data_IF_030797901102
#
_entry.id   IF_030797901102
#
_cell.length_a   1.000
_cell.length_b   1.000
_cell.length_c   1.000
_cell.angle_alpha   90.00
_cell.angle_beta   90.00
_cell.angle_gamma   90.00
#
_symmetry.space_group_name_H-M   'P 1'
#
loop_
_entity.id
_entity.type
_entity.pdbx_description
1 polymer ?
#
# COMPACT_ATOMS: atom_id res chain seq x y z
N UNK A 1 70.70 34.77 14.57
CA UNK A 1 70.56 35.29 13.48
C UNK A 1 69.10 35.30 13.30
N UNK A 2 68.44 36.30 13.67
CA UNK A 2 67.09 36.64 13.36
C UNK A 2 66.78 37.53 12.45
N UNK A 3 65.85 36.97 11.99
CA UNK A 3 64.98 37.79 10.57
C UNK A 3 63.78 37.81 10.82
N UNK A 4 63.46 39.31 10.85
CA UNK A 4 62.16 39.64 11.16
C UNK A 4 61.66 39.89 9.86
N UNK A 5 60.65 39.67 9.66
CA UNK A 5 59.29 39.56 8.26
C UNK A 5 58.11 40.25 8.07
N UNK A 6 57.92 41.24 8.54
CA UNK A 6 56.53 42.44 8.85
C UNK A 6 56.76 42.71 7.53
N UNK A 7 55.42 42.62 6.64
CA UNK A 7 55.28 42.96 5.55
C UNK A 7 54.32 44.49 5.50
N UNK A 8 55.04 45.55 4.96
CA UNK A 8 54.21 47.09 4.93
C UNK A 8 53.18 47.42 4.49
N UNK A 9 52.67 48.04 5.33
CA UNK A 9 51.16 48.33 4.79
C UNK A 9 51.17 49.52 3.59
N UNK A 10 50.43 48.72 2.74
CA UNK A 10 49.76 49.42 1.54
C UNK A 10 48.95 50.73 1.80
N UNK A 11 49.65 52.03 1.08
CA UNK A 11 48.60 53.14 1.11
C UNK A 11 47.33 53.09 0.65
N UNK A 12 46.31 53.56 1.29
CA UNK A 12 45.16 54.31 1.01
C UNK A 12 45.45 54.96 0.00
N UNK A 13 44.85 54.83 -1.34
CA UNK A 13 44.55 55.78 -2.65
C UNK A 13 43.14 56.66 -1.76
N UNK A 14 43.01 57.80 -2.41
CA UNK A 14 41.98 58.25 -2.42
C UNK A 14 41.19 58.25 -3.13
N UNK A 15 39.65 57.85 -3.04
CA UNK A 15 38.53 57.54 -4.03
C UNK A 15 38.96 59.01 -5.13
N UNK A 16 38.64 58.74 -6.47
CA UNK A 16 38.08 59.97 -7.22
C UNK A 16 36.93 60.76 -7.53
N UNK A 17 36.70 61.99 -7.16
CA UNK A 17 35.14 62.22 -7.12
C UNK A 17 34.17 62.31 -8.72
N UNK A 18 33.15 61.51 -8.84
CA UNK A 18 32.14 61.82 -9.98
C UNK A 18 31.83 60.90 -10.75
N UNK A 19 30.84 59.78 -10.18
CA UNK A 19 30.19 58.79 -11.07
C UNK A 19 29.59 58.36 -10.21
N UNK A 20 28.42 58.69 -10.46
CA UNK A 20 26.94 57.78 -9.87
C UNK A 20 26.65 56.62 -10.75
N UNK A 21 26.92 55.74 -10.83
CA UNK A 21 25.66 55.18 -12.28
C UNK A 21 24.22 55.32 -11.88
N UNK A 22 23.61 56.10 -12.73
CA UNK A 22 22.29 56.04 -12.18
C UNK A 22 21.71 54.48 -12.94
N UNK A 23 21.39 54.02 -11.69
CA UNK A 23 20.97 52.55 -11.58
C UNK A 23 19.52 52.79 -11.80
N UNK A 24 19.20 52.56 -13.04
CA UNK A 24 17.62 52.42 -13.43
C UNK A 24 16.71 51.74 -12.86
N UNK A 25 15.96 52.07 -12.38
CA UNK A 25 14.62 51.22 -11.71
C UNK A 25 15.01 49.42 -11.99
N UNK A 26 15.20 48.83 -10.63
CA UNK A 26 15.06 47.02 -11.31
C UNK A 26 13.45 46.83 -11.63
N UNK A 27 13.66 46.28 -12.85
CA UNK A 27 12.10 46.35 -13.53
C UNK A 27 11.38 45.25 -12.33
N UNK A 28 10.19 45.67 -12.29
CA UNK A 28 8.97 44.96 -11.14
C UNK A 28 9.00 43.69 -11.74
N UNK A 29 9.88 42.82 -10.95
CA UNK A 29 9.48 41.29 -10.94
C UNK A 29 8.43 41.15 -10.28
N UNK A 30 7.25 40.27 -11.17
CA UNK A 30 6.17 39.81 -11.74
C UNK A 30 6.02 39.58 -9.82
N UNK A 31 5.14 39.95 -8.56
CA UNK A 31 4.89 39.73 -7.73
C UNK A 31 4.17 37.54 -8.07
N UNK A 32 5.26 36.96 -7.17
CA UNK A 32 5.15 35.82 -7.31
C UNK A 32 3.42 35.12 -6.89
N UNK A 33 2.36 34.52 -8.01
CA UNK A 33 1.64 34.70 -7.42
C UNK A 33 1.20 34.04 -5.93
N UNK A 34 0.20 34.19 -5.03
CA UNK A 34 0.11 34.02 -3.51
C UNK A 34 -0.70 32.27 -4.04
N UNK A 35 0.17 31.59 -3.76
CA UNK A 35 -0.28 30.15 -4.27
C UNK A 35 -1.04 30.05 -3.07
N UNK A 36 -2.39 29.31 -2.94
CA UNK A 36 -3.32 28.99 -2.25
C UNK A 36 -2.69 28.15 -1.37
N UNK A 37 -2.85 27.45 -0.27
CA UNK A 37 -2.07 26.46 0.42
C UNK A 37 -3.19 25.40 -0.03
N UNK A 38 -3.81 25.45 -0.87
CA UNK A 38 -5.15 24.44 -1.51
C UNK A 38 -4.58 24.08 -2.58
N UNK A 39 -3.52 25.13 -3.38
CA UNK A 39 -3.39 24.94 -4.85
C UNK A 39 -2.76 23.20 -4.89
N UNK A 40 -2.86 22.82 -4.34
CA UNK A 40 -2.10 21.60 -4.66
C UNK A 40 -3.08 20.27 -4.87
N UNK A 41 -4.26 20.48 -4.29
CA UNK A 41 -5.83 20.01 -4.47
C UNK A 41 -6.33 20.01 -5.44
N UNK A 42 -6.02 21.23 -6.78
CA UNK A 42 -6.37 21.00 -7.80
C UNK A 42 -6.41 19.66 -8.66
N UNK A 43 -7.49 19.84 -9.60
CA UNK A 43 -7.15 18.10 -10.22
C UNK A 43 -6.46 18.09 -11.12
N UNK A 44 -6.12 18.94 -11.90
CA UNK A 44 -5.30 19.36 -13.04
C UNK A 44 -3.94 20.07 -12.94
N UNK A 45 -3.42 20.13 -11.36
CA UNK A 45 -1.86 20.89 -10.92
C UNK A 45 -1.34 19.70 -11.12
N UNK A 46 -0.02 19.93 -11.58
CA UNK A 46 0.81 18.69 -11.72
C UNK A 46 1.68 18.78 -10.05
N UNK A 47 2.29 18.12 -9.13
CA UNK A 47 2.77 18.57 -8.06
C UNK A 47 4.16 18.56 -8.00
N UNK A 48 5.10 18.77 -7.50
CA UNK A 48 6.36 18.89 -6.86
C UNK A 48 6.07 17.39 -5.86
N UNK A 49 7.84 16.48 -6.06
CA UNK A 49 8.01 15.68 -5.09
C UNK A 49 7.26 16.12 -3.66
N UNK A 50 7.35 17.23 -3.05
CA UNK A 50 6.98 17.36 -1.82
C UNK A 50 5.88 17.66 -1.34
N UNK A 51 4.73 17.94 -2.52
CA UNK A 51 3.17 18.38 -2.31
C UNK A 51 3.08 17.05 -2.89
N UNK A 52 3.38 16.27 -3.76
CA UNK A 52 3.18 14.74 -3.88
C UNK A 52 3.04 13.81 -3.00
N UNK A 53 4.49 14.48 -2.29
CA UNK A 53 4.46 13.34 -1.08
C UNK A 53 3.87 13.41 0.36
N UNK A 54 3.28 15.01 0.64
CA UNK A 54 2.45 15.49 1.49
C UNK A 54 1.00 15.10 1.40
N UNK A 55 0.32 14.96 -0.06
CA UNK A 55 -0.93 15.13 -0.24
C UNK A 55 -1.04 13.09 -0.36
N UNK A 56 -0.24 12.07 -0.59
CA UNK A 56 -0.07 10.74 -0.69
C UNK A 56 -0.17 10.59 0.62
N UNK A 57 1.07 11.06 1.65
CA UNK A 57 0.73 11.01 3.20
C UNK A 57 -0.70 11.15 4.18
N UNK A 58 -1.46 12.09 3.78
CA UNK A 58 -2.05 12.97 4.23
C UNK A 58 -3.70 11.99 3.81
N UNK A 59 -3.57 10.97 2.27
CA UNK A 59 -4.81 10.47 1.99
C UNK A 59 -4.45 9.07 2.71
N UNK A 60 -2.86 8.76 2.67
CA UNK A 60 -2.63 7.04 3.46
C UNK A 60 -3.23 7.16 5.07
N UNK A 61 -2.90 8.15 5.42
CA UNK A 61 -3.97 8.74 6.71
C UNK A 61 -5.15 8.85 7.01
N UNK A 62 -5.61 9.28 5.83
CA UNK A 62 -7.02 9.12 6.42
C UNK A 62 -7.49 8.05 5.81
N UNK A 63 -6.92 7.64 4.98
CA UNK A 63 -7.60 5.69 4.06
C UNK A 63 -7.21 5.29 5.77
N UNK A 64 -6.33 5.02 6.54
CA UNK A 64 -6.39 4.25 7.55
C UNK A 64 -7.58 4.23 8.42
N UNK A 65 -7.79 5.54 8.61
CA UNK A 65 -9.30 6.20 9.46
C UNK A 65 -10.23 5.62 9.57
N UNK A 66 -10.55 5.76 7.81
CA UNK A 66 -11.57 5.40 6.99
C UNK A 66 -11.52 3.51 7.52
N UNK A 67 -10.25 3.00 6.84
CA UNK A 67 -10.25 1.41 7.40
C UNK A 67 -10.80 1.14 8.35
N UNK A 68 -10.33 1.81 9.81
CA UNK A 68 -11.18 1.45 11.00
C UNK A 68 -12.35 1.79 10.99
N UNK A 69 -12.89 2.86 11.09
CA UNK A 69 -14.43 2.89 10.89
C UNK A 69 -14.72 2.04 10.09
N UNK A 70 -14.73 1.75 8.76
CA UNK A 70 -15.29 0.67 7.68
C UNK A 70 -14.89 -0.70 9.07
N UNK A 71 -14.26 -1.09 9.27
CA UNK A 71 -14.31 -2.07 10.05
C UNK A 71 -15.19 -2.54 11.45
N UNK A 72 -15.02 -0.73 11.86
CA UNK A 72 -16.39 -0.81 13.55
C UNK A 72 -17.52 -1.01 12.71
N UNK A 73 -17.85 -0.31 11.93
CA UNK A 73 -18.98 -0.43 10.93
C UNK A 73 -19.66 -1.84 10.76
N UNK A 74 -18.97 -2.77 10.16
CA UNK A 74 -19.18 -4.10 9.63
C UNK A 74 -19.54 -4.86 10.89
N UNK A 75 -18.22 -4.79 12.03
CA UNK A 75 -18.38 -5.57 13.24
C UNK A 75 -19.38 -5.08 13.79
N UNK A 76 -20.24 -3.95 13.72
CA UNK A 76 -21.14 -3.41 14.84
C UNK A 76 -22.49 -3.97 13.78
N UNK A 77 -22.27 -4.02 12.53
CA UNK A 77 -23.50 -4.70 12.17
C UNK A 77 -24.07 -6.11 11.99
N UNK A 78 -23.05 -7.01 12.04
CA UNK A 78 -22.84 -8.06 11.41
C UNK A 78 -22.20 -8.90 12.60
N UNK A 79 -21.50 -8.66 13.30
CA UNK A 79 -20.28 -9.28 14.90
C UNK A 79 -19.08 -9.35 13.86
N UNK A 80 -18.41 -10.02 14.87
CA UNK A 80 -17.40 -11.15 14.96
C UNK A 80 -18.00 -13.09 14.74
N UNK A 81 -18.54 -13.28 13.46
CA UNK A 81 -19.13 -14.88 13.13
C UNK A 81 -18.99 -15.16 11.93
N UNK A 82 -20.03 -15.92 11.93
CA UNK A 82 -20.23 -16.51 10.19
C UNK A 82 -20.20 -16.23 9.23
N UNK A 83 -20.94 -14.73 8.97
CA UNK A 83 -20.97 -13.83 7.98
C UNK A 83 -19.60 -13.10 7.45
N UNK A 84 -19.56 -12.07 8.36
CA UNK A 84 -18.01 -12.15 8.55
C UNK A 84 -16.69 -11.99 8.06
N UNK A 85 -16.68 -13.63 8.78
CA UNK A 85 -15.72 -14.73 8.34
C UNK A 85 -15.78 -14.89 7.02
N UNK A 86 -17.08 -15.69 6.41
CA UNK A 86 -17.10 -15.31 5.19
C UNK A 86 -16.76 -14.15 4.06
N UNK A 87 -16.97 -13.48 4.41
CA UNK A 87 -16.92 -11.92 3.57
C UNK A 87 -15.19 -11.81 3.98
N UNK A 88 -14.56 -11.89 5.02
CA UNK A 88 -13.04 -12.02 5.15
C UNK A 88 -12.31 -12.72 4.17
N UNK A 89 -12.41 -14.25 4.16
CA UNK A 89 -12.09 -15.16 3.60
C UNK A 89 -12.31 -14.75 2.08
N UNK A 90 -13.35 -14.17 1.46
CA UNK A 90 -13.40 -14.18 -0.02
C UNK A 90 -13.15 -13.24 -0.27
N UNK A 91 -11.84 -12.67 0.13
CA UNK A 91 -11.08 -11.58 -0.54
C UNK A 91 -10.03 -12.45 -0.99
N UNK A 92 -9.54 -13.72 -0.18
CA UNK A 92 -8.36 -14.44 -0.49
C UNK A 92 -7.93 -14.43 -1.91
N UNK A 93 -9.26 -15.51 -2.65
CA UNK A 93 -8.56 -15.76 -4.07
C UNK A 93 -8.38 -14.91 -4.89
N UNK A 94 -9.78 -13.74 -5.10
CA UNK A 94 -9.43 -12.49 -5.46
C UNK A 94 -7.75 -11.93 -5.55
N UNK A 95 -7.06 -11.73 -4.11
CA UNK A 95 -6.57 -11.19 -3.68
C UNK A 95 -5.51 -12.08 -4.40
N UNK A 96 -5.49 -13.21 -4.54
CA UNK A 96 -4.02 -14.25 -5.03
C UNK A 96 -3.81 -13.93 -6.44
N UNK A 97 -5.27 -14.04 -6.77
CA UNK A 97 -5.37 -13.67 -8.08
C UNK A 97 -4.40 -12.69 -8.94
N UNK A 98 -4.88 -10.88 -8.05
CA UNK A 98 -4.10 -10.06 -7.99
C UNK A 98 -2.43 -10.13 -8.01
N UNK A 99 -2.18 -10.68 -7.06
CA UNK A 99 -0.88 -10.81 -6.49
C UNK A 99 -0.07 -11.53 -7.90
N UNK A 100 -0.53 -12.59 -8.32
CA UNK A 100 -0.08 -13.56 -9.23
C UNK A 100 -0.37 -12.68 -10.61
N UNK A 101 -0.93 -12.01 -10.97
CA UNK A 101 -1.26 -11.62 -12.20
C UNK A 101 -0.86 -10.21 -12.73
N UNK A 102 -1.18 -9.23 -11.56
CA UNK A 102 -1.28 -8.02 -11.45
C UNK A 102 -0.24 -7.38 -10.55
N UNK A 103 0.47 -7.91 -9.30
CA UNK A 103 1.51 -7.78 -8.80
C UNK A 103 1.30 -6.39 -8.43
N UNK A 104 0.69 -5.54 -8.25
CA UNK A 104 0.62 -4.17 -8.00
C UNK A 104 1.75 -3.58 -8.91
N UNK A 105 2.24 -3.92 -9.64
CA UNK A 105 3.70 -3.79 -10.05
C UNK A 105 3.38 -2.95 -11.41
N UNK A 106 2.13 -3.63 -12.35
CA UNK A 106 1.40 -3.13 -13.37
C UNK A 106 1.66 -1.62 -14.00
N UNK A 107 1.45 -0.93 -13.14
CA UNK A 107 1.35 0.56 -13.29
C UNK A 107 2.78 1.00 -12.70
N UNK A 108 3.38 0.54 -12.18
CA UNK A 108 5.31 0.82 -11.71
C UNK A 108 5.63 0.62 -13.11
N UNK A 109 5.88 -0.78 -13.89
CA UNK A 109 6.11 -0.67 -15.10
C UNK A 109 5.67 -0.16 -15.98
N UNK A 110 4.51 0.17 -16.07
CA UNK A 110 3.72 0.99 -17.35
C UNK A 110 4.57 2.54 -17.48
N UNK A 111 4.69 3.24 -16.00
CA UNK A 111 5.20 4.35 -15.92
C UNK A 111 6.61 4.40 -16.58
N UNK A 112 7.72 3.50 -16.65
CA UNK A 112 8.98 3.65 -17.03
C UNK A 112 8.88 3.64 -18.56
N UNK A 113 7.98 2.77 -19.11
CA UNK A 113 7.46 2.41 -20.85
C UNK A 113 7.11 4.06 -20.85
N UNK A 114 5.99 4.36 -20.24
CA UNK A 114 5.50 6.05 -20.71
C UNK A 114 6.25 6.92 -20.64
N UNK A 115 6.97 7.14 -19.59
CA UNK A 115 8.13 8.29 -19.49
C UNK A 115 9.40 8.02 -21.10
N UNK A 116 9.21 7.00 -21.72
CA UNK A 116 9.71 7.29 -22.78
C UNK A 116 9.28 7.50 -23.67
N UNK A 117 8.17 7.22 -23.88
CA UNK A 117 7.34 7.71 -24.98
C UNK A 117 6.76 9.59 -24.92
N UNK A 118 6.32 9.68 -23.88
CA UNK A 118 6.37 11.33 -23.16
C UNK A 118 7.99 12.18 -23.47
N UNK A 119 8.96 11.63 -23.21
CA UNK A 119 10.43 12.26 -23.60
C UNK A 119 10.84 11.83 -24.89
N UNK A 120 10.28 11.29 -25.87
CA UNK A 120 10.20 11.71 -26.81
C UNK A 120 9.32 12.35 -27.95
N UNK A 121 8.26 12.66 -26.52
CA UNK A 121 7.05 13.61 -27.81
C UNK A 121 6.06 12.68 -28.03
N UNK A 122 5.89 11.63 -27.84
CA UNK A 122 5.24 10.54 -28.72
C UNK A 122 3.79 10.29 -27.66
N UNK A 123 3.31 10.91 -27.68
CA UNK A 123 1.67 11.28 -26.83
C UNK A 123 1.36 10.12 -27.27
N UNK A 124 1.21 9.94 -28.72
CA UNK A 124 0.10 9.01 -29.28
C UNK A 124 0.69 7.48 -28.85
N UNK A 125 1.84 7.12 -29.20
CA UNK A 125 2.53 5.93 -28.70
C UNK A 125 2.09 5.68 -27.33
N UNK A 126 2.52 6.52 -26.43
CA UNK A 126 1.61 6.39 -25.31
C UNK A 126 0.51 5.69 -24.82
N UNK A 127 -0.22 6.70 -25.40
CA UNK A 127 -1.73 6.23 -25.50
C UNK A 127 -2.21 4.25 -25.71
N UNK A 128 -1.52 4.23 -26.86
CA UNK A 128 -1.46 3.32 -28.06
C UNK A 128 -1.28 2.05 -26.80
N UNK A 129 0.17 2.32 -25.56
CA UNK A 129 0.98 1.55 -25.42
C UNK A 129 -0.65 1.03 -24.23
N UNK A 130 -0.60 2.07 -23.65
CA UNK A 130 -1.83 1.93 -22.21
C UNK A 130 -3.17 1.38 -22.59
N UNK A 131 -3.43 1.54 -23.88
CA UNK A 131 -4.39 0.90 -24.50
C UNK A 131 -4.12 -0.83 -25.14
N UNK A 132 -3.13 -1.21 -25.41
CA UNK A 132 -2.51 -2.23 -25.75
C UNK A 132 -2.18 -3.48 -24.24
N UNK A 133 -1.76 -2.62 -23.30
CA UNK A 133 -1.74 -2.77 -22.06
C UNK A 133 -2.74 -3.48 -21.44
N UNK A 134 -3.88 -2.58 -21.30
CA UNK A 134 -5.00 -2.34 -20.88
C UNK A 134 -6.21 -3.62 -21.58
N UNK A 135 -5.72 -3.97 -22.93
CA UNK A 135 -6.60 -4.55 -23.82
C UNK A 135 -6.67 -6.18 -23.13
N UNK A 136 -4.88 -6.56 -23.23
CA UNK A 136 -5.08 -7.55 -23.39
C UNK A 136 -4.67 -8.48 -21.73
N UNK A 137 -4.64 -7.14 -21.05
CA UNK A 137 -4.84 -7.99 -19.23
C UNK A 137 -6.06 -7.87 -19.11
N UNK A 138 -7.14 -7.05 -19.96
CA UNK A 138 -8.70 -7.39 -19.31
C UNK A 138 -8.61 -8.59 -19.93
N UNK A 139 -8.33 -9.25 -20.93
CA UNK A 139 -8.71 -10.67 -21.32
C UNK A 139 -8.08 -11.70 -20.88
N UNK A 140 -7.07 -11.52 -20.73
CA UNK A 140 -5.84 -12.89 -19.34
C UNK A 140 -6.76 -12.58 -18.31
N UNK A 141 -7.10 -11.16 -17.28
CA UNK A 141 -7.34 -11.37 -16.26
C UNK A 141 -8.94 -11.72 -16.11
N UNK A 142 -9.44 -11.18 -16.99
CA UNK A 142 -11.15 -11.54 -16.88
C UNK A 142 -11.40 -13.08 -17.54
N UNK A 143 -10.47 -13.80 -18.28
CA UNK A 143 -10.33 -15.49 -18.42
C UNK A 143 -10.00 -16.10 -17.81
N UNK A 144 -8.54 -15.23 -16.75
CA UNK A 144 -8.42 -16.31 -14.91
C UNK A 144 -9.54 -16.07 -13.90
N UNK A 145 -10.41 -14.68 -13.86
CA UNK A 145 -11.83 -14.67 -13.08
C UNK A 145 -12.58 -16.12 -13.46
N UNK A 146 -13.31 -15.79 -15.14
CA UNK A 146 -13.80 -17.27 -15.26
C UNK A 146 -13.43 -18.27 -14.96
N UNK A 147 -12.29 -18.47 -15.37
CA UNK A 147 -11.75 -20.04 -14.66
C UNK A 147 -11.43 -20.35 -13.46
N UNK A 148 -11.36 -19.34 -12.19
CA UNK A 148 -11.14 -18.96 -10.74
C UNK A 148 -12.77 -19.54 -10.02
N UNK A 149 -13.78 -18.68 -11.23
CA UNK A 149 -15.21 -18.85 -9.98
C UNK A 149 -15.71 -20.61 -10.67
N UNK A 150 -15.02 -21.26 -11.23
CA UNK A 150 -15.59 -23.15 -11.42
C UNK A 150 -14.74 -23.90 -10.11
N UNK A 151 -13.55 -23.21 -9.90
CA UNK A 151 -13.09 -24.17 -8.53
C UNK A 151 -13.15 -23.25 -7.51
N UNK A 152 -13.47 -22.00 -7.29
CA UNK A 152 -14.40 -21.45 -5.85
C UNK A 152 -14.92 -22.50 -4.53
N UNK A 153 -15.50 -23.10 -5.37
CA UNK A 153 -15.84 -23.97 -4.11
C UNK A 153 -15.01 -24.98 -3.91
N UNK A 154 -14.64 -25.67 -4.40
CA UNK A 154 -13.16 -26.31 -4.24
C UNK A 154 -12.36 -25.86 -3.30
N UNK A 155 -11.54 -24.44 -3.76
CA UNK A 155 -10.46 -24.01 -3.16
C UNK A 155 -11.25 -23.35 -1.57
N UNK A 156 -12.28 -22.71 -1.34
CA UNK A 156 -12.73 -22.66 -0.08
C UNK A 156 -13.14 -23.81 0.93
N UNK A 157 -13.11 -24.95 0.52
CA UNK A 157 -13.18 -26.44 1.32
C UNK A 157 -11.81 -26.82 1.61
N UNK A 158 -11.20 -26.50 0.71
CA UNK A 158 -9.56 -27.00 1.59
C UNK A 158 -8.78 -26.06 1.82
N UNK A 159 -9.14 -24.25 1.56
CA UNK A 159 -8.49 -23.18 2.20
C UNK A 159 -9.44 -23.16 3.75
N UNK A 160 -10.34 -23.05 3.69
CA UNK A 160 -11.43 -22.78 4.91
C UNK A 160 -11.68 -24.28 5.65
N UNK A 161 -11.08 -25.00 5.79
CA UNK A 161 -11.07 -26.66 6.66
C UNK A 161 -12.70 -26.62 7.93
N UNK A 162 -12.40 -25.37 8.69
CA UNK A 162 -13.28 -24.88 9.93
C UNK A 162 -14.61 -24.84 9.21
N UNK A 163 -14.60 -24.36 8.12
CA UNK A 163 -16.62 -23.94 7.65
C UNK A 163 -17.46 -24.98 7.81
N UNK A 164 -18.41 -24.48 8.38
CA UNK A 164 -19.42 -25.66 7.77
C UNK A 164 -19.70 -25.83 6.66
N UNK A 165 -20.51 -26.42 6.28
CA UNK A 165 -21.05 -26.05 4.74
C UNK A 165 -21.83 -24.77 3.96
N UNK A 166 -23.10 -24.16 5.13
CA UNK A 166 -23.58 -23.04 4.89
C UNK A 166 -22.68 -21.95 4.81
N UNK A 167 -21.50 -22.36 6.04
CA UNK A 167 -20.09 -20.68 5.78
C UNK A 167 -19.43 -20.77 4.12
N UNK A 168 -19.21 -22.06 4.11
CA UNK A 168 -18.70 -22.41 2.70
C UNK A 168 -19.24 -22.40 1.59
N UNK A 169 -20.73 -22.37 1.52
CA UNK A 169 -21.75 -21.93 0.59
C UNK A 169 -21.39 -20.53 0.51
N UNK A 170 -21.51 -20.08 1.49
CA UNK A 170 -21.80 -17.92 1.61
C UNK A 170 -20.22 -17.15 1.18
N UNK A 171 -19.32 -17.86 1.39
CA UNK A 171 -17.67 -17.30 1.02
C UNK A 171 -18.03 -17.89 -0.31
N UNK A 172 -18.13 -18.98 -0.88
CA UNK A 172 -17.95 -19.00 -2.35
C UNK A 172 -18.67 -18.11 -3.31
N UNK A 173 -20.16 -17.89 -2.63
CA UNK A 173 -21.04 -16.94 -3.45
C UNK A 173 -20.11 -15.54 -2.86
N UNK A 174 -19.98 -15.01 -1.95
CA UNK A 174 -19.04 -13.58 -2.21
C UNK A 174 -17.90 -13.46 -2.63
N UNK A 175 -17.00 -14.48 -2.53
CA UNK A 175 -16.01 -14.72 -3.48
C UNK A 175 -16.45 -14.50 -4.80
N UNK A 176 -16.98 -15.07 -5.60
CA UNK A 176 -17.21 -14.84 -7.28
C UNK A 176 -18.04 -13.62 -7.28
N UNK A 177 -18.63 -12.83 -6.68
CA UNK A 177 -18.94 -11.51 -6.54
C UNK A 177 -17.86 -10.44 -6.65
N UNK A 178 -16.64 -10.89 -5.93
CA UNK A 178 -15.36 -10.26 -5.68
C UNK A 178 -14.58 -10.49 -6.43
N UNK A 179 -14.67 -11.36 -7.14
CA UNK A 179 -13.21 -11.76 -8.23
C UNK A 179 -13.69 -10.61 -9.39
N UNK A 180 -14.45 -10.41 -9.92
CA UNK A 180 -14.53 -9.14 -11.10
C UNK A 180 -14.46 -7.81 -10.52
N UNK A 181 -14.21 -7.25 -9.06
CA UNK A 181 -13.27 -6.10 -8.41
C UNK A 181 -12.12 -6.01 -9.08
N UNK A 182 -11.18 -7.52 -9.02
CA UNK A 182 -9.60 -6.99 -9.54
C UNK A 182 -9.66 -6.34 -11.11
N UNK A 183 -10.82 -6.53 -12.30
CA UNK A 183 -10.46 -6.30 -13.59
C UNK A 183 -10.64 -4.77 -13.14
N UNK A 184 -11.52 -3.90 -12.63
CA UNK A 184 -11.87 -2.66 -12.24
C UNK A 184 -10.53 -1.94 -11.08
N UNK A 185 -9.99 -2.82 -10.54
CA UNK A 185 -8.92 -2.28 -10.05
C UNK A 185 -7.66 -2.34 -11.07
N UNK A 186 -7.04 -3.16 -12.04
CA UNK A 186 -6.50 -3.50 -12.75
C UNK A 186 -6.64 -2.22 -13.51
N UNK A 187 -7.82 -1.78 -14.81
CA UNK A 187 -8.07 -0.87 -15.18
C UNK A 187 -7.98 0.72 -14.77
N UNK A 188 -8.08 0.74 -13.50
CA UNK A 188 -7.47 1.77 -13.23
C UNK A 188 -6.22 2.41 -12.39
N UNK A 189 -5.50 1.41 -12.36
CA UNK A 189 -4.08 1.70 -12.05
C UNK A 189 -3.38 1.45 -13.03
N UNK A 190 -3.76 1.12 -14.54
CA UNK A 190 -2.94 1.06 -15.73
C UNK A 190 -3.67 2.30 -15.92
N UNK A 191 -4.78 2.57 -16.24
CA UNK A 191 -5.35 3.81 -17.09
C UNK A 191 -4.61 4.81 -15.84
N UNK A 192 -4.51 4.82 -14.22
CA UNK A 192 -3.52 6.05 -13.41
C UNK A 192 -2.49 6.15 -13.59
N UNK A 193 -1.75 5.11 -14.49
CA UNK A 193 -0.32 5.73 -15.01
C UNK A 193 0.09 6.59 -15.41
N UNK A 194 -1.00 7.02 -16.89
CA UNK A 194 -0.79 8.22 -17.49
C UNK A 194 -0.59 9.55 -16.31
N UNK A 195 -1.47 9.74 -15.36
CA UNK A 195 -1.77 10.56 -14.46
C UNK A 195 -0.57 10.60 -13.80
N UNK A 196 0.00 9.45 -13.53
CA UNK A 196 1.65 9.49 -12.47
C UNK A 196 2.39 10.06 -13.04
N UNK A 197 2.72 9.67 -14.70
CA UNK A 197 3.67 10.02 -15.46
C UNK A 197 3.70 12.32 -15.47
N UNK A 198 2.54 12.35 -15.56
CA UNK A 198 1.92 13.68 -15.32
C UNK A 198 2.36 14.32 -14.02
N UNK A 199 2.53 13.55 -13.02
CA UNK A 199 3.02 14.13 -11.99
C UNK A 199 1.35 14.75 -11.12
N UNK A 200 0.18 14.03 -11.39
CA UNK A 200 -1.12 13.96 -10.98
C UNK A 200 -1.29 12.88 -10.02
N UNK A 201 -1.34 13.76 -8.78
CA UNK A 201 -1.25 12.45 -7.98
C UNK A 201 -3.13 12.72 -6.96
N UNK A 202 -3.69 13.80 -7.41
CA UNK A 202 -4.46 13.93 -6.56
C UNK A 202 -5.56 12.46 -6.55
N UNK A 203 -6.08 12.01 -8.16
CA UNK A 203 -6.82 10.89 -8.04
C UNK A 203 -6.35 9.78 -7.39
N UNK A 204 -4.62 9.22 -7.46
CA UNK A 204 -4.28 8.41 -6.45
C UNK A 204 -4.87 8.57 -5.01
N UNK A 205 -4.62 9.22 -4.52
CA UNK A 205 -4.82 10.19 -3.12
C UNK A 205 -6.31 9.87 -2.71
N UNK A 206 -7.31 10.46 -4.04
CA UNK A 206 -8.44 9.70 -3.24
C UNK A 206 -9.32 8.40 -3.67
N UNK A 207 -8.66 7.79 -4.50
CA UNK A 207 -8.98 6.45 -5.13
C UNK A 207 -9.23 5.32 -3.73
N UNK A 208 -8.21 5.08 -2.56
CA UNK A 208 -9.04 4.48 -1.34
C UNK A 208 -9.55 5.10 -0.37
N UNK A 209 -10.36 6.38 -0.60
CA UNK A 209 -11.14 7.07 0.35
C UNK A 209 -12.43 6.74 -0.32
N UNK A 210 -12.91 6.45 -1.47
CA UNK A 210 -14.00 6.31 -2.34
C UNK A 210 -14.54 4.92 -2.01
N UNK A 211 -13.10 4.06 -2.09
CA UNK A 211 -13.56 2.52 -2.01
C UNK A 211 -13.80 2.28 0.00
N UNK A 212 -12.85 2.64 0.64
CA UNK A 212 -13.21 2.68 2.00
C UNK A 212 -14.95 2.98 2.31
N UNK A 213 -15.47 4.15 1.76
CA UNK A 213 -16.83 5.06 1.80
C UNK A 213 -17.57 4.00 1.03
N UNK A 214 -17.37 3.34 -0.05
CA UNK A 214 -18.10 2.74 -0.68
C UNK A 214 -18.87 1.33 0.31
N UNK A 215 -17.71 0.74 0.84
CA UNK A 215 -18.12 -0.20 1.62
C UNK A 215 -18.92 0.29 3.07
N UNK A 216 -18.34 0.89 3.63
CA UNK A 216 -19.35 1.46 5.08
C UNK A 216 -20.80 2.13 4.52
N UNK A 217 -20.97 2.76 3.40
CA UNK A 217 -22.25 3.16 2.84
C UNK A 217 -23.40 1.87 2.63
N UNK A 218 -22.07 0.82 1.71
CA UNK A 218 -23.28 -0.46 1.51
C UNK A 218 -23.38 -1.04 2.64
N UNK A 219 -22.64 -1.39 4.10
CA UNK A 219 -22.79 -1.41 5.40
C UNK A 219 -23.89 -0.97 6.10
N UNK A 220 -24.47 0.54 5.71
CA UNK A 220 -25.24 1.46 6.92
C UNK A 220 -26.54 1.19 5.68
N UNK A 221 -26.68 1.65 4.53
CA UNK A 221 -28.16 1.57 3.54
C UNK A 221 -28.44 0.72 3.02
N UNK A 222 -27.25 -0.68 2.63
CA UNK A 222 -28.04 -1.60 2.09
C UNK A 222 -28.18 -3.01 3.21
N UNK A 223 -27.38 -3.15 4.27
CA UNK A 223 -27.31 -4.18 5.15
C UNK A 223 -28.90 -5.36 5.56
N UNK A 224 -29.78 -4.41 5.88
CA UNK A 224 -31.21 -4.53 6.04
C UNK A 224 -31.91 -5.68 4.37
N UNK A 225 -31.26 -4.74 3.50
CA UNK A 225 -32.23 -5.35 2.31
C UNK A 225 -31.22 -6.63 1.78
N UNK A 226 -29.84 -6.65 2.60
CA UNK A 226 -29.20 -7.48 1.44
C UNK A 226 -28.24 -8.26 2.00
N UNK A 227 -28.31 -8.07 3.68
CA UNK A 227 -27.56 -8.96 4.77
C UNK A 227 -25.89 -8.65 4.17
N UNK A 228 -25.19 -9.16 4.53
CA UNK A 228 -23.51 -9.38 3.98
C UNK A 228 -23.21 -9.07 2.38
N UNK A 229 -24.06 -9.33 1.86
CA UNK A 229 -23.83 -9.01 0.28
C UNK A 229 -23.86 -7.07 0.46
N UNK A 230 -24.19 -6.63 1.23
CA UNK A 230 -24.33 -5.27 1.43
C UNK A 230 -22.99 -4.51 1.17
N UNK A 231 -21.96 -5.64 2.11
CA UNK A 231 -20.44 -5.47 1.57
C UNK A 231 -19.69 -5.68 0.70
N UNK A 232 -20.20 -6.32 -0.43
CA UNK A 232 -19.53 -6.63 -1.63
C UNK A 232 -20.46 -5.85 -2.70
N UNK A 233 -21.48 -5.33 -2.90
CA UNK A 233 -21.95 -3.90 -3.05
C UNK A 233 -21.50 -2.98 -2.95
N UNK A 234 -20.70 -2.54 -1.93
CA UNK A 234 -20.30 -1.81 -1.34
C UNK A 234 -18.84 -1.66 -2.02
N UNK A 235 -18.08 -2.71 -1.99
CA UNK A 235 -16.83 -3.03 -2.49
C UNK A 235 -16.92 -2.73 -3.84
N UNK A 236 -17.75 -3.46 -4.81
CA UNK A 236 -17.81 -2.99 -6.26
C UNK A 236 -17.95 -1.53 -6.90
N UNK A 237 -19.30 -0.99 -6.08
CA UNK A 237 -19.22 0.19 -5.97
C UNK A 237 -18.01 1.34 -6.21
N UNK A 238 -17.21 0.86 -4.85
CA UNK A 238 -16.40 1.46 -4.25
C UNK A 238 -15.03 1.57 -5.41
N UNK A 239 -15.13 0.31 -6.15
CA UNK A 239 -14.07 0.02 -7.11
C UNK A 239 -13.83 0.64 -8.27
N UNK A 240 -15.60 0.43 -8.63
CA UNK A 240 -15.84 1.42 -9.76
C UNK A 240 -15.81 3.02 -9.94
N UNK A 241 -16.18 3.76 -9.11
CA UNK A 241 -15.83 4.82 -8.63
C UNK A 241 -14.62 4.98 -8.71
N UNK A 242 -13.78 4.40 -7.92
CA UNK A 242 -12.70 5.00 -6.88
C UNK A 242 -11.68 4.62 -8.51
N UNK A 243 -11.13 3.18 -8.12
CA UNK A 243 -10.02 3.02 -9.28
C UNK A 243 -10.22 3.31 -10.37
N UNK A 244 -11.68 2.59 -10.89
CA UNK A 244 -11.74 2.48 -12.45
C UNK A 244 -12.55 4.20 -12.90
N UNK A 245 -13.30 4.46 -12.64
CA UNK A 245 -13.79 5.78 -12.71
C UNK A 245 -13.18 6.49 -12.42
N UNK A 246 -13.01 7.35 -11.42
CA UNK A 246 -11.92 8.45 -10.92
C UNK A 246 -10.72 8.71 -11.78
N UNK A 247 -10.04 7.61 -12.14
CA UNK A 247 -8.40 7.29 -13.04
C UNK A 247 -8.90 7.92 -14.11
N UNK A 248 -10.12 6.83 -14.78
CA UNK A 248 -10.44 7.53 -16.49
C UNK A 248 -11.04 8.61 -16.32
N UNK A 249 -11.76 9.51 -15.49
CA UNK A 249 -12.63 10.69 -15.65
C UNK A 249 -10.85 11.78 -15.87
N UNK A 250 -10.07 11.34 -14.84
CA UNK A 250 -8.75 12.28 -14.74
C UNK A 250 -7.56 12.17 -15.86
N UNK A 251 -7.38 10.72 -16.42
CA UNK A 251 -6.83 10.75 -17.63
C UNK A 251 -7.36 11.03 -18.75
N UNK A 252 -8.56 10.76 -19.04
CA UNK A 252 -9.73 11.76 -20.40
C UNK A 252 -9.62 13.16 -20.35
N UNK A 253 -9.15 13.98 -18.67
CA UNK A 253 -8.65 14.95 -18.85
C UNK A 253 -7.55 15.72 -19.16
N UNK A 254 -6.53 14.36 -18.92
CA UNK A 254 -5.30 14.49 -19.49
C UNK A 254 -4.98 14.49 -21.00
N UNK A 255 -6.43 14.52 -21.68
CA UNK A 255 -6.13 13.98 -23.19
C UNK A 255 -5.99 12.36 -23.41
N UNK A 256 -6.30 11.48 -22.60
CA UNK A 256 -6.10 10.23 -22.75
C UNK A 256 -7.18 9.44 -23.86
N UNK A 257 -6.32 9.05 -25.00
CA UNK A 257 -7.18 8.64 -26.22
C UNK A 257 -7.07 7.05 -25.88
N UNK A 258 -8.37 6.36 -25.75
CA UNK A 258 -8.34 4.93 -25.95
C UNK A 258 -8.16 4.70 -27.31
N UNK A 259 -7.56 3.53 -27.38
CA UNK A 259 -7.59 2.74 -29.04
C UNK A 259 -7.76 1.09 -28.34
N UNK A 260 -8.64 0.47 -29.16
CA UNK A 260 -9.95 -0.95 -29.08
C UNK A 260 -8.70 -1.34 -29.95
N UNK A 261 -7.11 -1.65 -29.71
CA UNK A 261 -6.37 -2.02 -30.34
C UNK A 261 -5.75 -3.60 -29.66
N UNK A 262 -5.92 -4.51 -29.93
CA UNK A 262 -5.15 -5.85 -29.18
C UNK A 262 -4.36 -6.58 -30.27
N UNK A 263 -3.22 -6.26 -29.06
CA UNK A 263 -1.31 -6.93 -30.17
C UNK A 263 -0.40 -7.22 -29.16
N UNK A 264 -0.78 -8.52 -28.58
CA UNK A 264 0.22 -8.67 -27.32
C UNK A 264 1.55 -8.94 -28.06
N UNK A 265 2.06 -8.93 -29.35
CA UNK A 265 3.19 -9.07 -30.33
C UNK A 265 3.71 -7.30 -30.17
N UNK A 266 3.11 -6.29 -29.61
CA UNK A 266 3.21 -5.24 -29.77
C UNK A 266 4.51 -5.14 -28.73
N UNK A 267 5.62 -4.58 -29.10
CA UNK A 267 6.76 -4.05 -28.42
C UNK A 267 6.40 -3.63 -26.82
N UNK A 268 5.53 -2.68 -26.74
CA UNK A 268 5.22 -1.96 -25.19
C UNK A 268 4.64 -3.36 -24.44
N UNK A 269 3.92 -4.24 -25.16
CA UNK A 269 3.08 -5.20 -23.88
C UNK A 269 4.45 -5.98 -23.52
N UNK A 270 5.47 -6.66 -24.61
CA UNK A 270 6.38 -7.80 -24.31
C UNK A 270 7.56 -6.99 -23.02
N UNK A 271 7.44 -5.99 -23.52
CA UNK A 271 8.68 -4.93 -22.30
C UNK A 271 8.06 -4.95 -21.11
N UNK A 272 6.71 -4.51 -21.40
CA UNK A 272 5.50 -4.47 -20.02
C UNK A 272 5.68 -5.60 -19.04
N UNK A 273 5.25 -6.77 -19.68
CA UNK A 273 5.28 -8.54 -18.82
C UNK A 273 6.79 -8.86 -18.90
N UNK A 274 8.10 -8.41 -19.78
CA UNK A 274 9.34 -8.62 -18.74
C UNK A 274 9.44 -8.22 -17.67
N UNK A 275 8.97 -7.19 -17.32
CA UNK A 275 9.46 -5.52 -16.50
C UNK A 275 8.47 -6.44 -15.37
N UNK A 276 7.07 -6.82 -15.50
CA UNK A 276 6.33 -7.04 -14.70
C UNK A 276 6.42 -8.38 -13.64
N UNK A 277 6.77 -9.35 -14.47
CA UNK A 277 6.81 -11.34 -14.37
C UNK A 277 7.60 -10.99 -13.27
N UNK A 278 8.70 -10.63 -13.24
CA UNK A 278 9.67 -11.16 -11.87
C UNK A 278 9.03 -10.43 -10.59
N UNK A 279 8.64 -9.19 -10.86
CA UNK A 279 7.88 -8.37 -9.72
C UNK A 279 6.51 -8.91 -9.08
N UNK A 280 5.99 -9.56 -9.88
CA UNK A 280 4.61 -10.34 -9.67
C UNK A 280 4.99 -11.41 -8.43
N UNK A 281 6.16 -12.40 -9.28
CA UNK A 281 6.54 -13.29 -8.05
C UNK A 281 6.99 -12.80 -6.59
N UNK A 282 7.54 -12.20 -6.64
CA UNK A 282 8.31 -11.62 -5.67
C UNK A 282 7.06 -11.10 -4.92
N UNK A 283 6.18 -10.48 -4.68
CA UNK A 283 5.27 -9.67 -4.51
C UNK A 283 4.26 -10.64 -3.63
N UNK A 284 4.17 -11.87 -4.07
CA UNK A 284 3.11 -12.99 -4.09
C UNK A 284 3.38 -13.59 -2.63
N UNK A 285 5.05 -14.12 -2.43
CA UNK A 285 5.69 -14.74 -1.54
C UNK A 285 5.73 -13.94 -0.21
N UNK A 286 5.76 -12.70 -0.31
CA UNK A 286 5.49 -11.81 1.04
C UNK A 286 4.19 -11.60 1.59
N UNK A 287 3.36 -12.08 0.87
CA UNK A 287 1.72 -11.98 1.49
C UNK A 287 1.43 -13.34 2.04
N UNK A 288 2.14 -14.30 1.50
CA UNK A 288 1.37 -15.80 1.79
C UNK A 288 1.22 -15.67 3.82
N UNK A 289 1.98 -15.07 4.10
CA UNK A 289 1.70 -15.23 6.04
C UNK A 289 -0.06 -15.17 6.22
N UNK A 290 -0.55 -14.12 5.55
CA UNK A 290 -1.75 -13.54 5.73
C UNK A 290 -2.64 -14.91 5.68
N UNK A 291 -2.25 -15.56 4.45
CA UNK A 291 -3.24 -16.63 3.74
C UNK A 291 -3.10 -18.08 4.67
N UNK A 292 -1.84 -18.33 5.47
CA UNK A 292 -1.53 -19.00 6.48
C UNK A 292 -2.30 -18.78 7.79
N UNK A 293 -2.50 -17.81 8.16
CA UNK A 293 -2.87 -17.39 9.10
C UNK A 293 -4.50 -17.52 9.22
N UNK A 294 -5.08 -16.81 7.93
CA UNK A 294 -6.87 -17.25 7.71
C UNK A 294 -6.99 -19.04 7.83
N UNK A 295 -6.20 -19.70 7.02
CA UNK A 295 -6.16 -21.53 7.29
C UNK A 295 -6.37 -21.70 9.16
N UNK A 296 -5.96 -21.40 9.50
CA UNK A 296 -5.87 -21.61 11.20
C UNK A 296 -6.91 -21.04 11.59
N UNK A 297 -6.81 -19.90 11.41
CA UNK A 297 -8.37 -18.77 11.91
C UNK A 297 -9.97 -19.13 11.76
N UNK A 298 -9.64 -20.31 10.31
CA UNK A 298 -10.97 -20.89 10.00
C UNK A 298 -11.71 -21.58 10.86
N UNK A 299 -11.43 -22.93 11.87
CA UNK A 299 -11.31 -23.40 12.89
C UNK A 299 -11.88 -22.90 13.75
N UNK A 300 -12.29 -21.25 13.96
CA UNK A 300 -13.03 -20.57 14.97
C UNK A 300 -13.95 -19.39 14.77
N UNK A 301 -15.37 -19.61 15.05
CA UNK A 301 -16.00 -18.74 14.53
C UNK A 301 -15.96 -18.01 14.96
N UNK A 302 -15.81 -16.80 14.13
CA UNK A 302 -15.12 -15.60 13.89
C UNK A 302 -13.92 -15.01 14.46
N UNK A 303 -13.13 -16.04 14.24
CA UNK A 303 -11.81 -16.52 14.18
C UNK A 303 -11.24 -15.27 13.12
N UNK A 304 -11.14 -15.31 12.23
CA UNK A 304 -10.79 -14.36 10.69
C UNK A 304 -11.17 -12.93 11.22
N UNK A 305 -12.46 -12.51 11.76
CA UNK A 305 -12.96 -11.30 11.72
C UNK A 305 -11.89 -10.97 12.39
N UNK A 306 -11.93 -11.21 13.89
CA UNK A 306 -11.36 -11.38 15.15
C UNK A 306 -9.71 -10.66 14.72
N UNK A 307 -9.03 -11.60 14.20
CA UNK A 307 -7.53 -11.46 13.65
C UNK A 307 -7.73 -10.64 13.09
N UNK A 308 -8.60 -10.09 11.86
CA UNK A 308 -8.27 -9.14 11.25
C UNK A 308 -8.26 -7.82 11.76
N UNK A 309 -8.95 -7.77 12.37
CA UNK A 309 -9.24 -6.86 13.61
C UNK A 309 -8.00 -6.09 14.34
N UNK A 310 -7.92 -7.15 15.06
CA UNK A 310 -5.89 -6.99 15.83
C UNK A 310 -5.54 -6.82 14.67
N UNK A 311 -4.96 -7.09 13.92
CA UNK A 311 -4.27 -6.72 12.74
C UNK A 311 -4.05 -5.54 12.12
N UNK A 312 -5.58 -5.38 11.93
CA UNK A 312 -5.55 -3.58 11.43
C UNK A 312 -4.89 -2.85 12.39
N UNK A 313 -5.49 -3.05 14.00
CA UNK A 313 -5.35 -2.56 14.84
C UNK A 313 -3.14 -2.06 14.92
N UNK A 314 -3.05 -3.07 15.00
CA UNK A 314 -1.32 -3.29 15.30
C UNK A 314 -0.64 -2.84 13.76
N UNK A 315 -1.08 -2.62 12.38
CA UNK A 315 -0.93 -2.31 11.05
C UNK A 315 -0.16 -0.97 11.50
N UNK A 316 -1.57 -0.30 12.45
CA UNK A 316 -0.89 1.52 12.59
C UNK A 316 0.37 1.58 13.24
N UNK A 317 0.76 1.41 13.86
CA UNK A 317 1.78 1.33 14.91
C UNK A 317 3.11 0.56 14.27
N UNK A 318 2.83 0.11 13.60
CA UNK A 318 3.44 -1.23 12.78
C UNK A 318 4.47 0.01 11.57
N UNK A 319 3.60 0.53 11.05
CA UNK A 319 3.21 1.40 9.85
C UNK A 319 3.98 2.67 10.15
N UNK A 320 4.29 2.89 11.12
CA UNK A 320 4.97 4.31 11.67
C UNK A 320 6.16 3.98 12.05
N UNK A 321 6.72 2.78 13.11
CA UNK A 321 8.11 2.21 13.55
C UNK A 321 8.45 1.69 12.98
N UNK A 322 7.79 0.65 12.03
CA UNK A 322 8.39 -0.26 11.05
C UNK A 322 8.81 0.17 9.85
N UNK A 323 7.81 0.80 9.09
CA UNK A 323 7.87 1.24 7.40
C UNK A 323 8.29 2.59 7.52
N UNK A 324 7.91 3.94 8.07
CA UNK A 324 8.27 4.46 7.61
C UNK A 324 9.76 5.39 8.13
N UNK A 325 9.97 4.73 9.16
CA UNK A 325 11.18 4.95 10.00
C UNK A 325 12.42 3.90 8.92
N UNK A 326 12.01 2.66 8.27
CA UNK A 326 12.72 2.12 7.29
C UNK A 326 13.00 2.91 6.33
N UNK A 327 11.64 3.35 5.60
CA UNK A 327 12.01 4.58 4.14
C UNK A 327 12.99 5.86 4.70
N UNK A 328 12.90 6.10 5.67
CA UNK A 328 13.64 7.37 6.15
C UNK A 328 15.16 6.89 6.50
N UNK A 329 15.49 5.89 6.71
CA UNK A 329 16.87 5.57 6.69
C UNK A 329 17.60 4.69 5.36
N UNK A 330 16.73 4.72 4.58
CA UNK A 330 17.65 4.05 2.85
C UNK A 330 18.42 5.31 2.35
N UNK A 331 18.03 6.47 2.54
CA UNK A 331 18.83 7.37 1.66
C UNK A 331 20.22 7.78 2.27
N UNK A 332 20.21 7.03 3.92
CA UNK A 332 21.38 7.39 4.54
C UNK A 332 22.24 6.22 4.62
N UNK A 333 21.55 5.14 4.43
CA UNK A 333 22.16 3.78 4.89
C UNK A 333 23.31 3.70 2.65
N UNK A 334 22.30 4.20 1.85
CA UNK A 334 22.47 3.95 0.53
C UNK A 334 23.66 4.49 0.11
N UNK A 335 23.51 5.95 0.88
CA UNK A 335 25.02 6.79 1.19
C UNK A 335 26.34 7.16 1.36
N UNK A 336 26.28 6.52 2.62
CA UNK A 336 27.40 5.62 3.86
C UNK A 336 27.62 4.34 2.58
N UNK A 337 26.41 3.25 2.05
CA UNK A 337 27.27 1.99 0.98
C UNK A 337 28.13 2.51 -0.36
N UNK A 338 27.43 3.76 -0.91
CA UNK A 338 27.82 4.21 -2.08
C UNK A 338 29.80 4.80 -1.84
N UNK A 339 29.62 5.41 -0.80
CA UNK A 339 31.03 5.93 -0.01
C UNK A 339 32.15 4.52 -0.03
N UNK A 340 31.18 3.60 0.21
CA UNK A 340 32.25 2.46 0.77
C UNK A 340 32.38 2.83 2.46
N UNK A 341 32.08 3.05 3.23
CA UNK A 341 32.29 3.39 4.68
C UNK A 341 31.62 2.38 5.03
N UNK A 342 32.08 0.78 4.98
CA UNK A 342 31.71 -0.33 5.77
C UNK A 342 31.00 0.11 7.25
N UNK A 343 32.46 0.35 8.18
CA UNK A 343 31.93 0.43 9.50
C UNK A 343 31.33 1.55 9.86
N UNK A 344 31.13 2.51 9.34
CA UNK A 344 30.05 3.58 9.65
C UNK A 344 28.52 3.50 8.85
N UNK A 345 28.58 2.53 7.57
CA UNK A 345 27.09 2.01 7.61
C UNK A 345 26.82 0.46 8.51
N UNK A 346 27.49 0.12 8.59
CA UNK A 346 27.00 -0.98 9.43
C UNK A 346 26.83 -0.45 11.19
N UNK A 347 27.31 0.61 11.69
CA UNK A 347 27.13 1.37 12.79
C UNK A 347 25.97 2.37 12.95
N UNK A 348 25.69 2.65 12.04
CA UNK A 348 24.43 3.47 11.40
C UNK A 348 23.32 3.03 11.46
N UNK A 349 23.57 1.23 10.53
CA UNK A 349 22.06 0.43 10.76
C UNK A 349 22.03 -0.19 11.94
N UNK A 350 22.80 -0.39 12.81
CA UNK A 350 22.59 -0.85 14.52
C UNK A 350 22.17 0.34 15.16
N UNK A 351 22.56 1.35 15.62
CA UNK A 351 21.93 2.53 15.87
C UNK A 351 19.99 2.57 15.33
N UNK A 352 20.16 2.95 14.60
CA UNK A 352 18.82 2.63 13.63
C UNK A 352 17.95 1.17 14.14
N UNK A 353 18.51 0.50 14.35
CA UNK A 353 17.73 -0.83 15.00
C UNK A 353 17.41 -0.59 16.47
N UNK A 354 18.65 -0.18 17.28
CA UNK A 354 18.61 0.15 18.29
C UNK A 354 17.83 1.13 18.80
N UNK A 355 17.08 1.62 18.41
CA UNK A 355 16.68 3.42 18.51
C UNK A 355 15.29 2.63 18.24
N UNK A 356 14.60 1.98 16.42
CA UNK A 356 13.59 1.52 16.71
C UNK A 356 13.29 0.68 17.54
N UNK A 357 14.09 -0.67 17.96
CA UNK A 357 13.46 -1.38 19.24
C UNK A 357 12.95 -1.05 20.28
N UNK A 358 13.92 0.12 20.79
CA UNK A 358 13.81 0.96 21.99
C UNK A 358 12.28 1.46 22.08
N UNK A 359 11.89 2.19 21.00
CA UNK A 359 10.72 2.89 21.35
C UNK A 359 9.73 2.07 20.99
N UNK A 360 10.11 0.69 20.15
CA UNK A 360 8.77 -0.15 19.78
C UNK A 360 8.51 -1.27 20.69
N UNK A 361 9.58 -1.02 21.64
CA UNK A 361 9.24 -2.20 23.34
C UNK A 361 8.42 -1.02 23.94
N UNK A 362 8.78 0.46 24.27
CA UNK A 362 7.73 0.78 24.46
C UNK A 362 6.34 1.35 24.00
N UNK A 363 5.89 1.73 22.61
CA UNK A 363 4.79 0.88 21.94
C UNK A 363 4.30 0.10 22.37
N UNK A 364 5.32 -1.10 22.58
CA UNK A 364 4.34 -2.34 22.66
C UNK A 364 3.67 -2.50 24.46
N UNK A 365 4.46 -2.39 25.13
CA UNK A 365 4.33 -2.14 26.18
C UNK A 365 2.95 -1.15 26.40
N UNK A 366 2.57 -0.18 25.78
CA UNK A 366 1.22 0.76 25.72
C UNK A 366 0.17 -0.29 24.95
N UNK A 367 0.65 -0.58 23.87
CA UNK A 367 -0.46 -1.26 22.90
C UNK A 367 -0.81 -2.84 23.93
N UNK A 368 -0.35 -3.38 24.67
CA UNK A 368 -0.63 -4.59 25.46
C UNK A 368 -1.16 -3.36 26.58
N UNK A 369 -1.08 -2.85 27.38
CA UNK A 369 -1.55 -2.12 28.79
C UNK A 369 -2.89 -1.37 28.53
N UNK A 370 -3.20 -0.98 27.17
CA UNK A 370 -4.44 -0.81 26.48
C UNK A 370 -5.10 -1.35 25.76
N UNK A 371 -4.97 -2.69 25.08
CA UNK A 371 -5.32 -3.75 24.77
C UNK A 371 -7.11 -3.50 25.02
N UNK A 372 -7.16 -3.98 25.79
CA UNK A 372 -8.84 -3.97 25.95
C UNK A 372 -9.80 -2.48 25.84
N UNK A 373 -9.08 -1.48 26.21
CA UNK A 373 -9.88 -0.20 26.04
C UNK A 373 -9.78 -0.01 24.62
N UNK A 374 -8.40 -0.35 23.82
CA UNK A 374 -8.60 0.15 22.18
C UNK A 374 -9.47 -0.82 21.78
N UNK A 375 -9.82 -1.88 21.88
CA UNK A 375 -11.03 -2.68 21.24
C UNK A 375 -12.15 -2.82 21.56
N UNK A 376 -12.36 -2.47 22.82
CA UNK A 376 -13.68 -2.36 23.14
C UNK A 376 -14.44 -0.58 22.55
N UNK A 377 -13.61 -0.12 21.91
CA UNK A 377 -13.94 0.92 21.12
C UNK A 377 -14.82 0.30 19.63
N UNK A 378 -14.47 -0.95 19.49
CA UNK A 378 -14.99 -1.12 18.37
C UNK A 378 -16.18 -2.34 19.10
N UNK A 379 -16.57 -2.51 20.23
CA UNK A 379 -17.59 -2.96 21.12
C UNK A 379 -18.82 -2.44 21.04
N UNK A 380 -20.01 -3.28 20.25
CA UNK A 380 -21.47 -2.93 20.00
C UNK A 380 -22.24 -3.11 18.98
N UNK A 381 -23.27 -3.24 18.75
CA UNK A 381 -24.10 -3.48 17.93
C UNK A 381 -24.26 -5.15 17.96
N UNK A 382 -23.94 -5.73 17.23
CA UNK A 382 -23.46 -7.33 17.38
C UNK A 382 -22.29 -7.92 17.52
N UNK A 383 -21.21 -7.15 17.56
CA UNK A 383 -19.58 -7.12 18.23
C UNK A 383 -19.69 -7.36 19.72
N UNK A 384 -19.65 -8.48 20.56
CA UNK A 384 -20.10 -9.02 21.57
C UNK A 384 -18.61 -8.43 22.37
N UNK A 385 -18.85 -8.48 24.18
CA UNK A 385 -17.85 -8.25 24.72
C UNK A 385 -17.03 -9.53 24.38
N UNK A 386 -17.25 -10.45 24.17
CA UNK A 386 -16.38 -11.80 23.89
C UNK A 386 -15.60 -11.70 23.36
N UNK A 387 -15.94 -11.39 21.93
CA UNK A 387 -15.77 -10.73 20.51
C UNK A 387 -14.35 -9.68 20.92
N UNK A 388 -14.55 -9.32 21.54
CA UNK A 388 -13.74 -8.04 22.08
C UNK A 388 -12.56 -8.21 22.80
N UNK A 389 -12.98 -9.00 23.97
CA UNK A 389 -11.47 -9.56 25.08
C UNK A 389 -11.18 -10.42 24.05
N UNK A 390 -11.10 -11.63 23.31
CA UNK A 390 -10.74 -12.14 22.33
C UNK A 390 -10.12 -11.97 21.09
N UNK A 391 -10.31 -10.37 20.59
CA UNK A 391 -9.58 -9.70 19.96
C UNK A 391 -8.52 -8.83 20.27
N UNK A 392 -8.72 -8.75 21.68
CA UNK A 392 -7.57 -7.72 22.48
C UNK A 392 -6.56 -8.89 22.86
N UNK A 393 -6.65 -10.30 23.10
CA UNK A 393 -5.97 -11.06 23.57
C UNK A 393 -5.25 -11.57 21.95
N UNK A 394 -5.55 -11.54 20.89
CA UNK A 394 -4.68 -11.31 19.57
C UNK A 394 -4.14 -10.14 19.10
N UNK A 395 -4.63 -8.57 19.29
CA UNK A 395 -4.07 -7.69 19.86
C UNK A 395 -2.39 -7.75 19.91
N UNK A 396 -3.17 -8.35 21.53
CA UNK A 396 -1.78 -8.50 22.50
C UNK A 396 -0.71 -9.07 21.62
N UNK A 397 -1.14 -10.21 21.18
CA UNK A 397 0.03 -11.11 20.77
C UNK A 397 0.68 -10.55 19.59
N UNK A 398 0.34 -10.23 18.66
CA UNK A 398 0.79 -8.94 17.52
C UNK A 398 1.57 -7.77 18.24
N UNK A 399 1.08 -7.27 19.48
CA UNK A 399 1.91 -5.79 19.64
C UNK A 399 3.21 -6.84 20.84
N UNK A 400 3.12 -7.72 21.42
CA UNK A 400 4.83 -8.53 21.51
C UNK A 400 5.60 -8.36 20.62
N UNK A 401 5.26 -8.90 19.24
CA UNK A 401 5.90 -8.96 18.12
C UNK A 401 6.53 -7.36 17.25
N UNK A 402 5.92 -6.58 17.92
CA UNK A 402 6.21 -5.09 17.13
C UNK A 402 7.43 -5.16 17.05
N UNK A 403 8.36 -5.00 17.63
CA UNK A 403 10.00 -4.70 18.31
C UNK A 403 10.56 -5.25 16.52
N UNK A 404 10.74 -6.56 17.00
CA UNK A 404 10.94 -8.06 15.95
C UNK A 404 10.46 -7.36 14.37
N UNK A 405 9.14 -6.69 14.17
CA UNK A 405 8.58 -6.72 12.88
C UNK A 405 8.82 -4.91 12.36
N UNK A 406 9.18 -4.12 13.65
CA UNK A 406 10.07 -2.79 13.46
C UNK A 406 11.45 -3.05 13.14
N UNK A 407 12.34 -4.12 13.89
CA UNK A 407 13.23 -3.81 13.21
C UNK A 407 14.38 -4.40 12.11
N UNK A 408 13.12 -5.62 11.66
CA UNK A 408 13.06 -6.28 10.26
C UNK A 408 13.04 -5.46 9.46
N UNK A 409 11.88 -4.25 9.23
CA UNK A 409 11.67 -3.29 8.65
C UNK A 409 13.62 -2.63 8.25
N UNK A 410 13.57 -2.01 9.34
CA UNK A 410 14.96 -1.43 8.82
C UNK A 410 16.54 -2.21 7.96
N UNK A 411 16.38 -3.77 8.54
CA UNK A 411 17.37 -4.47 8.33
C UNK A 411 17.32 -4.55 6.58
N UNK A 412 15.59 -4.62 6.38
CA UNK A 412 15.34 -4.99 5.05
C UNK A 412 16.02 -3.33 3.84
N UNK A 413 15.56 -2.44 4.90
CA UNK A 413 16.13 -0.98 4.03
C UNK A 413 17.74 -1.12 3.86
N UNK A 414 18.39 -1.63 4.92
CA UNK A 414 20.06 -1.86 4.87
C UNK A 414 20.48 -2.63 3.92
N UNK A 415 19.99 -3.90 3.79
CA UNK A 415 20.21 -4.96 2.61
C UNK A 415 19.87 -3.93 1.09
N UNK A 416 18.61 -3.29 0.69
CA UNK A 416 18.33 -2.88 -0.29
C UNK A 416 18.88 -1.55 -0.39
N UNK A 417 19.90 -0.69 0.66
CA UNK A 417 20.84 0.25 0.48
C UNK A 417 21.94 -0.82 0.02
N UNK A 418 22.53 -1.89 0.35
CA UNK A 418 23.22 -2.40 -0.51
C UNK A 418 23.45 -3.31 -1.16
N UNK A 419 21.91 -2.65 -2.80
CA UNK A 419 22.11 -3.51 -3.60
C UNK A 419 21.81 -5.28 -3.79
N UNK A 420 21.19 -5.36 -3.05
CA UNK A 420 21.06 -7.21 -2.23
C UNK A 420 19.41 -7.17 -2.03
N UNK A 421 18.56 -7.19 -2.49
CA UNK A 421 17.30 -7.70 -3.05
C UNK A 421 16.79 -8.93 -2.38
N UNK A 422 17.81 -9.82 -2.74
CA UNK A 422 17.40 -11.13 -2.79
C UNK A 422 17.15 -12.02 -1.48
N UNK A 423 18.52 -11.81 -0.42
CA UNK A 423 18.65 -12.00 1.39
C UNK A 423 17.46 -11.21 1.66
N UNK A 424 17.10 -10.92 1.78
CA UNK A 424 15.20 -10.33 2.62
C UNK A 424 13.83 -10.95 2.08
N UNK A 425 13.98 -10.99 0.18
CA UNK A 425 13.37 -12.22 -0.01
C UNK A 425 13.32 -13.50 0.39
N UNK A 426 14.59 -14.28 0.40
CA UNK A 426 14.95 -15.77 0.54
C UNK A 426 14.60 -15.82 1.70
N UNK A 427 15.16 -14.96 2.94
CA UNK A 427 14.94 -15.19 4.43
C UNK A 427 13.19 -15.08 4.81
N UNK A 428 12.61 -14.24 4.10
CA UNK A 428 11.51 -14.04 4.19
C UNK A 428 10.67 -15.20 4.06
N UNK A 429 11.05 -15.79 2.82
CA UNK A 429 10.02 -16.66 2.11
C UNK A 429 10.54 -18.24 3.10
N UNK A 430 11.81 -18.44 3.44
CA UNK A 430 12.32 -19.54 4.32
C UNK A 430 11.21 -19.22 5.98
N UNK A 431 11.63 -18.45 6.32
CA UNK A 431 10.42 -17.83 7.65
C UNK A 431 9.11 -18.13 7.23
N UNK A 432 8.50 -17.70 6.11
CA UNK A 432 7.43 -18.47 5.94
C UNK A 432 6.98 -19.70 5.88
N UNK A 433 7.75 -20.43 5.43
CA UNK A 433 7.85 -21.87 5.03
C UNK A 433 8.00 -22.89 6.34
N UNK A 434 8.94 -22.09 7.18
CA UNK A 434 9.18 -22.71 8.56
C UNK A 434 8.24 -22.09 9.79
N UNK A 435 7.31 -21.37 9.40
CA UNK A 435 6.05 -20.98 10.63
C UNK A 435 5.25 -21.72 9.97
N UNK A 436 4.64 -22.29 9.13
CA UNK A 436 3.65 -23.87 8.54
C UNK A 436 3.41 -24.63 9.69
N UNK A 437 4.79 -25.08 9.98
CA UNK A 437 4.86 -26.38 11.16
C UNK A 437 4.64 -25.98 12.23
N UNK A 438 5.58 -24.64 12.59
CA UNK A 438 5.06 -24.13 14.21
C UNK A 438 3.59 -23.72 13.99
N UNK A 439 2.63 -23.26 13.21
CA UNK A 439 1.39 -22.63 13.74
C UNK A 439 0.83 -23.87 13.67
N UNK A 440 0.94 -24.98 13.21
CA UNK A 440 0.46 -26.58 13.12
C UNK A 440 0.46 -27.38 14.74
N UNK A 441 1.59 -27.13 15.14
CA UNK A 441 1.99 -27.39 16.74
C UNK A 441 1.05 -26.57 17.48
N UNK A 442 1.51 -25.16 17.33
CA UNK A 442 0.95 -24.09 18.40
C UNK A 442 -0.78 -24.40 18.35
N UNK A 443 -1.10 -24.65 17.20
CA UNK A 443 -2.53 -24.45 16.94
C UNK A 443 -3.32 -26.29 17.88
N UNK A 444 -2.36 -27.54 17.35
CA UNK A 444 -2.78 -28.16 18.11
C UNK A 444 -2.28 -28.25 19.85
N UNK A 445 -1.88 -27.74 20.32
CA UNK A 445 -1.07 -27.62 21.62
C UNK A 445 -2.18 -26.83 22.10
N UNK A 446 -2.27 -25.49 21.89
CA UNK A 446 -2.58 -24.35 22.66
C UNK A 446 -3.89 -24.09 22.00
N UNK A 447 -4.36 -24.14 20.81
CA UNK A 447 -5.54 -23.90 20.24
C UNK A 447 -5.07 -22.37 19.29
N UNK A 448 -6.60 -21.23 19.63
CA UNK A 448 -6.05 -20.29 18.61
C UNK A 448 -5.73 -19.16 19.68
N UNK A 449 -5.48 -19.23 21.06
CA UNK A 449 -5.18 -18.45 22.05
C UNK A 449 -3.37 -18.28 21.55
#
# INVERSE_FOLDING_TARGET
>A
MTLDNTPNPISAAEPAPGLTPDLAPAPDLPAAPRRSLFAFLHPSASHSAFSATLLLMLSTLLSGVLALVRIKYINYIFGAGPQTDAYNAAFELPDMLAYFLVGGVASISLITILNRYYAEGDEEGGDRAISIVLNAMIMVLGAAILIAEFPAPYYVHIKFPGFSPAHAALCTSLTRLLLPAQLFFFIGGVIGSKLLVHKIFIYQAITPLIYNLGIILGAIFLSQRFGIYSLVIGVLAGVILGPAALNAFGAARQGLRYHPIFNIRHPAFTEWLRLSLPLMIGVSLATADKWILSFFASHDLGGISRLIVAKTLFNAPMGILGQAAGAASLPFFSSLFSQNRMGDFASSVNRAVSRVIAVSLIASAWMIALAPAIVDLFRGGSFSHTDATETAQYFTIFAITLALWAAQGIYARAFYAAHNTLTPAVAGSIITLLSIPVYRVLFHTIGMT
#
